data_IF_645917897921
#
_entry.id   IF_645917897921
#
_cell.length_a   1.000
_cell.length_b   1.000
_cell.length_c   1.000
_cell.angle_alpha   90.00
_cell.angle_beta   90.00
_cell.angle_gamma   90.00
#
_symmetry.space_group_name_H-M   'P 1'
#
loop_
_entity.id
_entity.type
_entity.pdbx_description
1 polymer ?
#
# COMPACT_ATOMS: atom_id res chain seq x y z
N UNK A 1 10.77 -7.27 30.54
CA UNK A 1 10.83 -5.61 29.96
C UNK A 1 9.85 -4.76 29.17
N UNK A 2 9.94 -3.53 30.00
CA UNK A 2 8.77 -3.09 28.71
C UNK A 2 9.68 -2.61 27.83
N UNK A 3 8.90 -1.93 26.32
CA UNK A 3 9.45 -1.91 25.61
C UNK A 3 10.69 -0.54 25.43
N UNK A 4 11.12 -0.48 24.61
CA UNK A 4 12.30 0.42 24.04
C UNK A 4 11.23 1.88 24.10
N UNK A 5 12.25 2.95 24.93
CA UNK A 5 11.22 4.44 24.71
C UNK A 5 11.09 4.82 23.33
N UNK A 6 11.93 4.37 22.19
CA UNK A 6 11.10 4.78 20.79
C UNK A 6 10.09 4.12 20.51
N UNK A 7 9.66 2.41 20.63
CA UNK A 7 8.45 2.69 19.99
C UNK A 7 7.02 2.82 21.51
N UNK A 8 7.65 2.77 23.34
CA UNK A 8 6.64 3.52 23.48
C UNK A 8 6.11 5.29 22.93
N UNK A 9 6.63 6.05 22.42
CA UNK A 9 6.87 6.86 22.00
C UNK A 9 5.94 6.94 20.43
N UNK A 10 6.36 5.84 19.39
CA UNK A 10 5.50 5.40 18.51
C UNK A 10 3.84 5.08 19.01
N UNK A 11 3.84 3.86 19.71
CA UNK A 11 2.54 3.75 20.02
C UNK A 11 1.89 4.68 20.27
N UNK A 12 2.62 5.83 21.64
CA UNK A 12 1.33 7.14 22.00
C UNK A 12 0.94 7.96 21.27
N UNK A 13 2.02 8.01 20.09
CA UNK A 13 1.67 8.44 18.71
C UNK A 13 1.04 8.27 18.14
N UNK A 14 0.22 7.55 17.69
CA UNK A 14 0.14 6.94 16.62
C UNK A 14 -1.59 6.91 17.41
N UNK A 15 -1.89 6.67 18.69
CA UNK A 15 -2.90 6.39 19.41
C UNK A 15 -3.81 7.85 19.38
N UNK A 16 -2.67 9.06 19.89
CA UNK A 16 -2.92 10.26 19.78
C UNK A 16 -3.30 11.13 18.75
N UNK A 17 -2.93 10.71 17.64
CA UNK A 17 -2.64 10.93 16.21
C UNK A 17 -4.26 10.45 15.74
N UNK A 18 -4.23 9.75 15.57
CA UNK A 18 -5.73 9.24 15.36
C UNK A 18 -6.56 9.80 16.13
N UNK A 19 -6.70 10.06 17.32
CA UNK A 19 -8.11 10.66 18.42
C UNK A 19 -7.82 11.79 18.12
N UNK A 20 -7.18 13.02 17.89
CA UNK A 20 -7.61 14.06 17.79
C UNK A 20 -6.70 14.74 16.27
N UNK A 21 -6.14 13.84 15.66
CA UNK A 21 -5.52 14.59 14.73
C UNK A 21 -3.44 14.99 14.66
N UNK A 22 -2.98 14.89 13.45
CA UNK A 22 -1.32 15.29 13.63
C UNK A 22 -1.59 16.72 14.38
N UNK A 23 -2.24 17.70 13.55
CA UNK A 23 -2.42 19.43 14.09
C UNK A 23 -2.49 19.38 15.73
N UNK A 24 -3.51 18.58 16.57
CA UNK A 24 -3.89 19.14 17.92
C UNK A 24 -3.00 18.29 18.66
N UNK A 25 -2.29 16.93 18.03
CA UNK A 25 -1.39 15.97 18.88
C UNK A 25 0.05 16.91 19.23
N UNK A 26 0.50 17.28 20.27
CA UNK A 26 1.28 17.96 20.62
C UNK A 26 2.90 16.81 20.94
N UNK A 27 4.02 17.36 21.10
CA UNK A 27 5.10 16.51 21.19
C UNK A 27 5.59 16.09 22.71
N UNK A 28 5.21 16.95 23.74
CA UNK A 28 4.72 16.65 25.05
C UNK A 28 3.74 15.67 25.27
N UNK A 29 2.52 16.14 25.01
CA UNK A 29 2.01 15.29 24.97
C UNK A 29 1.85 13.90 24.38
N UNK A 30 2.65 13.45 23.67
CA UNK A 30 2.95 12.50 22.93
C UNK A 30 3.90 11.47 23.86
N UNK A 31 5.37 12.46 24.02
CA UNK A 31 5.89 11.79 25.49
C UNK A 31 5.31 11.98 27.11
N UNK A 32 4.84 12.83 27.06
CA UNK A 32 3.90 12.30 28.35
C UNK A 32 3.27 11.09 28.43
N UNK A 33 2.33 10.33 27.57
CA UNK A 33 1.39 9.31 27.49
C UNK A 33 2.40 8.31 27.19
N UNK A 34 3.91 8.21 26.13
CA UNK A 34 4.61 7.59 26.23
C UNK A 34 5.29 7.38 27.73
N UNK A 35 5.21 7.99 28.35
CA UNK A 35 6.04 7.52 29.88
C UNK A 35 7.43 8.07 29.78
N UNK A 36 7.86 9.11 28.86
CA UNK A 36 9.21 9.36 28.45
C UNK A 36 9.58 10.95 28.32
N UNK A 37 10.67 11.66 28.05
CA UNK A 37 10.96 12.92 28.60
C UNK A 37 10.97 13.25 27.11
N UNK A 38 10.59 14.61 27.05
CA UNK A 38 10.36 15.36 24.94
C UNK A 38 11.35 15.35 24.57
N UNK A 39 12.50 15.85 24.99
CA UNK A 39 13.91 14.84 24.44
C UNK A 39 14.23 14.04 24.21
N UNK A 40 13.60 12.74 24.13
CA UNK A 40 13.83 11.34 23.68
C UNK A 40 13.18 11.76 22.31
N UNK A 41 11.50 12.16 22.60
CA UNK A 41 10.89 11.91 20.92
C UNK A 41 11.60 12.82 20.12
N UNK A 42 12.98 13.97 20.75
CA UNK A 42 13.37 14.81 18.97
C UNK A 42 15.08 14.09 19.34
N UNK A 43 15.18 13.22 20.26
CA UNK A 43 16.67 12.86 19.98
C UNK A 43 16.02 11.08 18.87
N UNK A 44 15.02 10.76 18.75
CA UNK A 44 15.02 9.52 17.64
C UNK A 44 13.95 10.41 16.37
N UNK A 45 13.09 11.33 16.48
CA UNK A 45 12.93 11.53 15.56
C UNK A 45 13.09 12.92 15.21
N UNK A 46 13.56 13.74 15.43
CA UNK A 46 13.99 15.00 14.91
C UNK A 46 13.25 16.41 15.39
N UNK A 47 11.51 15.77 14.78
CA UNK A 47 10.38 16.39 15.21
C UNK A 47 9.01 15.55 14.59
N UNK A 48 7.97 16.06 15.10
CA UNK A 48 6.58 15.58 14.80
C UNK A 48 6.30 14.68 13.69
N UNK A 49 6.56 15.74 12.82
CA UNK A 49 6.58 15.30 11.08
C UNK A 49 7.68 14.31 10.95
N UNK A 50 8.61 14.14 11.59
CA UNK A 50 9.74 12.88 11.60
C UNK A 50 9.48 11.48 12.11
N UNK A 51 8.95 11.82 13.27
CA UNK A 51 7.57 10.88 14.04
C UNK A 51 6.48 10.34 12.99
N UNK A 52 5.78 10.90 12.40
CA UNK A 52 5.00 10.65 11.62
C UNK A 52 5.31 10.19 10.28
N UNK A 53 6.56 10.63 9.62
CA UNK A 53 6.68 9.80 8.93
C UNK A 53 7.45 8.36 9.19
N UNK A 54 7.94 8.02 10.44
CA UNK A 54 8.29 6.72 10.69
C UNK A 54 7.14 5.95 11.04
N UNK A 55 5.69 6.49 11.35
CA UNK A 55 4.72 6.06 11.80
C UNK A 55 4.22 5.30 10.10
N UNK A 56 4.09 6.51 9.31
CA UNK A 56 3.40 6.18 8.37
C UNK A 56 4.72 5.05 7.18
N UNK A 57 5.78 5.08 7.41
CA UNK A 57 6.53 3.94 6.52
C UNK A 57 6.94 2.78 7.02
N UNK A 58 6.64 2.65 8.31
CA UNK A 58 7.28 1.85 9.02
C UNK A 58 6.49 0.81 9.84
N UNK A 59 5.68 1.58 10.67
CA UNK A 59 5.30 1.18 12.00
C UNK A 59 3.71 0.61 12.18
N UNK A 60 3.18 1.20 11.28
CA UNK A 60 1.73 0.96 11.14
C UNK A 60 1.54 -0.80 10.62
N UNK A 61 0.73 -0.96 10.75
CA UNK A 61 0.50 -2.69 10.72
C UNK A 61 -0.05 -2.91 9.00
N UNK A 62 -0.95 -2.20 9.08
CA UNK A 62 -1.74 -2.18 7.88
C UNK A 62 -0.55 -1.80 6.92
N UNK A 63 0.44 -1.05 6.56
CA UNK A 63 1.49 -0.82 6.03
C UNK A 63 2.50 -2.41 5.48
N UNK A 64 2.62 -2.69 6.92
CA UNK A 64 3.32 -4.22 6.90
C UNK A 64 3.01 -5.20 6.27
N UNK A 65 1.33 -5.45 6.67
CA UNK A 65 0.28 -6.32 5.64
C UNK A 65 0.23 -5.79 4.37
N UNK A 66 0.29 -4.68 4.16
CA UNK A 66 0.37 -4.44 2.64
C UNK A 66 1.96 -5.04 2.15
N UNK A 67 3.02 -4.63 2.55
CA UNK A 67 4.19 -5.12 2.02
C UNK A 67 4.26 -6.12 1.93
N UNK A 68 3.59 -7.44 2.63
CA UNK A 68 3.51 -8.43 3.05
C UNK A 68 3.09 -9.20 1.87
N UNK A 69 2.26 -8.80 0.84
CA UNK A 69 1.52 -9.35 -0.28
C UNK A 69 2.29 -9.77 -1.31
N UNK A 70 3.63 -9.16 -1.42
CA UNK A 70 5.09 -9.95 -2.10
C UNK A 70 4.90 -11.48 -1.61
N UNK A 71 5.15 -11.76 -0.35
CA UNK A 71 5.34 -13.12 0.38
C UNK A 71 3.87 -13.71 0.63
N UNK A 72 2.62 -13.43 0.37
CA UNK A 72 1.51 -14.32 0.84
C UNK A 72 1.22 -14.53 -0.93
N UNK A 73 1.57 -13.94 -1.95
CA UNK A 73 1.28 -13.87 -3.09
C UNK A 73 2.17 -13.89 -4.00
N UNK A 74 3.00 -14.72 -3.90
CA UNK A 74 4.91 -14.60 -4.60
C UNK A 74 4.81 -14.43 -6.13
N UNK A 75 5.32 -13.50 -7.16
CA UNK A 75 5.23 -14.34 -7.91
C UNK A 75 5.78 -15.17 -8.95
N UNK A 76 4.29 -15.81 -9.91
CA UNK A 76 4.71 -17.21 -10.26
C UNK A 76 4.45 -18.21 -9.94
N UNK A 77 3.41 -17.77 -8.30
CA UNK A 77 3.47 -18.89 -7.51
C UNK A 77 1.57 -18.52 -7.44
N UNK A 78 0.78 -19.50 -7.92
CA UNK A 78 -0.35 -19.53 -7.43
C UNK A 78 -1.67 -18.81 -8.81
N UNK A 79 -2.32 -17.46 -8.58
CA UNK A 79 -3.33 -16.96 -8.98
C UNK A 79 -3.09 -15.81 -9.19
N UNK A 80 -2.67 -14.70 -10.12
CA UNK A 80 -2.59 -13.64 -9.91
C UNK A 80 -3.88 -12.89 -9.92
N UNK A 81 -5.21 -13.24 -9.96
CA UNK A 81 -6.34 -12.48 -9.65
C UNK A 81 -6.46 -12.63 -8.27
N UNK A 82 -6.44 -13.58 -7.94
CA UNK A 82 -6.06 -14.32 -6.13
C UNK A 82 -5.29 -12.97 -5.75
N UNK A 83 -4.05 -12.89 -6.36
CA UNK A 83 -3.02 -12.02 -5.72
C UNK A 83 -3.53 -10.51 -5.93
N UNK A 84 -4.49 -9.95 -6.88
CA UNK A 84 -4.49 -8.72 -6.93
C UNK A 84 -5.52 -8.48 -6.10
N UNK A 85 -6.75 -9.22 -5.78
CA UNK A 85 -7.50 -9.10 -4.80
C UNK A 85 -6.98 -8.79 -3.57
N UNK A 86 -6.30 -9.53 -2.87
CA UNK A 86 -5.76 -9.48 -1.60
C UNK A 86 -4.60 -8.01 -2.02
N UNK A 87 -4.12 -7.96 -3.08
CA UNK A 87 -3.37 -6.32 -2.82
C UNK A 87 -4.06 -5.34 -2.23
N UNK A 88 -5.34 -5.25 -3.70
CA UNK A 88 -6.40 -4.25 -3.44
C UNK A 88 -6.83 -3.93 -1.39
N UNK A 89 -7.22 -5.25 -1.04
CA UNK A 89 -7.92 -5.10 0.06
C UNK A 89 -6.91 -4.80 1.17
N UNK A 90 -5.38 -5.33 1.07
CA UNK A 90 -4.21 -4.44 2.09
C UNK A 90 -4.32 -2.92 1.55
N UNK A 91 -4.25 -3.04 0.16
CA UNK A 91 -3.86 -1.38 0.43
C UNK A 91 -5.05 -0.41 0.91
N UNK A 92 -6.21 -0.56 0.25
CA UNK A 92 -7.34 0.02 1.08
C UNK A 92 -7.34 -0.07 2.62
N UNK A 93 -7.10 -1.06 2.91
CA UNK A 93 -6.98 -0.98 4.62
C UNK A 93 -6.02 -0.12 5.19
N UNK A 94 -4.86 -0.38 4.20
CA UNK A 94 -3.70 0.58 4.70
C UNK A 94 -3.61 2.57 4.30
N UNK A 95 -4.62 2.43 3.02
CA UNK A 95 -5.42 4.00 3.11
C UNK A 95 -5.80 4.36 4.17
N UNK A 96 -6.68 3.52 4.63
CA UNK A 96 -7.99 4.36 5.89
C UNK A 96 -7.17 4.10 6.93
N UNK A 97 -5.84 3.58 7.27
CA UNK A 97 -5.45 4.40 8.80
C UNK A 97 -4.34 5.27 8.10
N UNK A 98 -3.94 5.65 7.16
CA UNK A 98 -3.16 6.38 6.79
C UNK A 98 -3.69 7.93 6.81
N UNK A 99 -5.13 8.11 5.95
CA UNK A 99 -5.48 9.11 5.53
C UNK A 99 -5.94 10.25 7.10
N UNK A 100 -6.29 9.84 7.74
CA UNK A 100 -6.39 10.69 8.91
C UNK A 100 -5.14 10.77 9.56
N UNK A 101 -4.07 10.44 9.85
CA UNK A 101 -2.24 10.46 10.08
C UNK A 101 -2.10 12.07 8.98
N UNK A 102 -2.59 11.52 8.06
CA UNK A 102 -1.94 12.72 6.64
C UNK A 102 -2.62 13.86 6.61
N UNK A 103 -3.45 13.72 6.65
CA UNK A 103 -5.22 14.50 6.49
C UNK A 103 -4.66 16.51 7.13
N UNK A 104 -4.04 16.48 8.30
CA UNK A 104 -3.92 17.93 9.10
C UNK A 104 -2.80 18.03 8.41
N UNK A 105 -1.76 17.59 7.86
CA UNK A 105 -0.83 17.97 6.98
C UNK A 105 -0.94 18.47 5.88
N UNK A 106 -1.93 18.27 5.06
CA UNK A 106 -2.95 19.61 3.82
C UNK A 106 -3.45 20.69 4.32
N UNK A 107 -4.46 20.53 5.62
CA UNK A 107 -4.32 22.13 5.77
C UNK A 107 -3.83 23.02 6.50
N UNK A 108 -2.47 22.36 6.64
CA UNK A 108 -1.17 23.81 7.68
C UNK A 108 -0.33 23.50 6.65
N UNK A 109 0.35 24.73 6.02
CA UNK A 109 1.18 24.52 4.81
C UNK A 109 2.28 24.48 5.31
N UNK A 110 2.84 24.56 6.37
CA UNK A 110 4.40 24.40 7.10
C UNK A 110 4.44 22.73 7.52
N UNK A 111 3.23 22.63 7.60
CA UNK A 111 3.57 20.93 8.14
C UNK A 111 3.83 20.11 6.79
N UNK A 112 3.09 20.83 5.38
CA UNK A 112 3.16 19.94 4.41
C UNK A 112 4.30 20.07 3.69
N UNK A 113 4.74 21.46 3.85
CA UNK A 113 6.26 21.52 3.23
C UNK A 113 7.34 21.08 3.95
N UNK A 114 7.50 20.69 5.60
CA UNK A 114 8.30 19.94 6.58
C UNK A 114 8.02 18.82 6.23
N UNK A 115 6.73 17.70 5.20
CA UNK A 115 6.28 16.56 5.58
C UNK A 115 7.04 16.20 4.31
N UNK A 116 7.06 16.99 2.93
CA UNK A 116 7.84 16.90 1.51
C UNK A 116 9.17 16.86 1.52
N UNK A 117 10.19 17.61 2.81
CA UNK A 117 11.29 17.77 3.21
C UNK A 117 11.84 16.83 3.73
N UNK A 118 11.45 15.98 4.70
CA UNK A 118 11.29 14.62 5.17
C UNK A 118 11.55 13.13 4.41
N UNK A 119 10.28 13.59 3.23
CA UNK A 119 10.27 12.61 2.33
C UNK A 119 11.52 12.65 1.42
N UNK A 120 11.72 13.62 0.98
CA UNK A 120 12.75 14.04 -0.22
C UNK A 120 14.20 13.34 0.90
N UNK A 121 13.99 13.97 1.55
CA UNK A 121 15.72 13.98 2.27
C UNK A 121 16.13 11.96 2.66
N UNK A 122 14.93 11.50 3.02
CA UNK A 122 14.52 9.97 3.59
C UNK A 122 14.52 8.91 2.17
N UNK A 123 14.17 9.31 1.44
CA UNK A 123 13.33 8.88 0.27
C UNK A 123 11.86 8.08 0.38
N UNK A 124 11.53 8.68 1.22
CA UNK A 124 10.56 8.01 1.81
C UNK A 124 8.72 8.78 0.83
N UNK A 125 7.88 7.98 1.20
CA UNK A 125 6.32 8.75 0.29
C UNK A 125 5.78 8.24 -0.53
N UNK A 126 4.63 8.36 -0.88
CA UNK A 126 3.47 7.69 -1.94
C UNK A 126 4.37 7.03 -3.30
N UNK A 127 5.11 7.42 -3.48
CA UNK A 127 6.07 6.93 -4.81
C UNK A 127 6.91 5.64 -4.23
N UNK A 128 7.21 5.34 -2.93
CA UNK A 128 7.52 4.00 -2.79
C UNK A 128 6.53 2.90 -2.68
N UNK A 129 5.28 3.17 -2.47
CA UNK A 129 4.08 2.07 -2.87
C UNK A 129 3.87 1.91 -3.56
N UNK A 130 4.04 3.16 -5.30
CA UNK A 130 3.66 2.66 -6.58
C UNK A 130 5.30 2.06 -6.76
N UNK A 131 6.22 2.46 -6.27
CA UNK A 131 7.29 1.27 -6.86
C UNK A 131 7.42 0.18 -6.58
N UNK A 132 7.04 -0.35 -5.20
CA UNK A 132 6.84 -1.94 -4.29
C UNK A 132 5.82 -2.61 -5.83
N UNK A 133 4.80 -1.57 -5.79
CA UNK A 133 3.50 -1.94 -6.53
C UNK A 133 3.86 -3.06 -7.89
N UNK A 134 4.80 -2.15 -8.51
CA UNK A 134 5.43 -2.20 -9.82
C UNK A 134 5.95 -3.25 -9.95
N UNK A 135 7.20 -3.49 -8.90
CA UNK A 135 8.39 -4.13 -8.62
C UNK A 135 7.52 -5.43 -8.63
N UNK A 136 6.45 -5.51 -7.44
CA UNK A 136 5.72 -6.97 -7.48
C UNK A 136 4.53 -7.41 -8.52
N UNK A 137 4.55 -6.69 -9.74
CA UNK A 137 3.84 -7.06 -11.08
C UNK A 137 4.47 -6.95 -12.12
N UNK A 138 6.00 -6.38 -11.88
CA UNK A 138 6.96 -7.09 -12.89
C UNK A 138 7.15 -8.52 -12.30
N UNK A 139 7.55 -8.79 -10.98
CA UNK A 139 7.69 -10.36 -11.35
C UNK A 139 6.94 -10.95 -11.44
N UNK A 140 5.57 -10.57 -11.75
CA UNK A 140 4.30 -11.39 -12.36
C UNK A 140 4.66 -11.50 -13.74
N UNK A 141 5.03 -10.56 -14.83
CA UNK A 141 4.92 -10.15 -15.76
C UNK A 141 6.31 -11.73 -16.08
N UNK A 142 7.06 -11.30 -15.42
CA UNK A 142 8.63 -12.55 -15.56
C UNK A 142 8.21 -13.53 -15.42
N UNK A 143 7.47 -14.11 -14.51
CA UNK A 143 6.88 -15.20 -14.91
C UNK A 143 5.46 -15.78 -15.82
N UNK A 144 5.07 -14.93 -16.43
CA UNK A 144 4.72 -15.09 -17.80
C UNK A 144 2.94 -14.84 -17.51
N UNK A 145 2.66 -14.69 -16.70
CA UNK A 145 1.31 -13.71 -16.24
C UNK A 145 0.46 -12.86 -16.59
N UNK A 146 1.14 -12.20 -17.00
CA UNK A 146 1.37 -10.88 -17.55
C UNK A 146 2.11 -10.49 -18.98
N UNK A 147 0.93 -9.81 -19.67
CA UNK A 147 1.41 -9.69 -21.06
C UNK A 147 3.17 -8.98 -20.58
N UNK A 148 3.98 -8.87 -21.76
CA UNK A 148 5.34 -8.18 -21.86
C UNK A 148 5.02 -6.76 -22.21
N UNK A 149 4.06 -6.60 -22.41
CA UNK A 149 4.19 -4.93 -23.71
C UNK A 149 2.90 -4.36 -22.25
N UNK A 150 2.40 -4.92 -21.05
CA UNK A 150 1.28 -4.26 -20.32
C UNK A 150 2.27 -3.25 -19.70
N UNK A 151 1.58 -1.79 -19.95
CA UNK A 151 2.11 -0.58 -18.76
C UNK A 151 1.98 -1.16 -17.04
N UNK A 152 2.65 -1.87 -16.61
CA UNK A 152 3.01 -2.10 -15.26
C UNK A 152 3.05 -0.61 -14.42
N UNK A 153 3.40 0.29 -14.79
CA UNK A 153 2.96 1.76 -14.00
C UNK A 153 1.76 2.42 -13.77
N UNK A 154 1.67 2.35 -15.45
CA UNK A 154 -0.16 2.59 -15.41
C UNK A 154 -1.30 1.41 -14.56
N UNK A 155 -0.83 0.05 -14.52
CA UNK A 155 -1.77 -0.57 -13.88
C UNK A 155 -1.30 -0.42 -12.47
N UNK A 156 -0.28 0.07 -11.64
CA UNK A 156 0.10 0.42 -10.54
C UNK A 156 -0.79 1.27 -9.81
N UNK A 157 -0.62 2.67 -10.54
CA UNK A 157 -1.30 3.79 -10.10
C UNK A 157 -3.11 3.27 -10.19
N UNK A 158 -3.49 2.82 -11.02
CA UNK A 158 -4.63 2.57 -10.92
C UNK A 158 -5.91 1.66 -9.97
N UNK A 159 -4.69 0.67 -9.58
CA UNK A 159 -4.99 0.08 -8.94
C UNK A 159 -4.48 0.52 -7.30
N UNK A 160 -3.30 1.34 -7.18
CA UNK A 160 -3.47 2.16 -5.84
C UNK A 160 -4.32 3.40 -5.86
N UNK A 161 -4.63 3.39 -7.06
CA UNK A 161 -5.50 5.06 -6.81
C UNK A 161 -6.65 4.77 -6.73
N UNK A 162 -7.62 3.76 -7.19
CA UNK A 162 -8.72 2.76 -7.07
C UNK A 162 -8.79 2.50 -5.40
N UNK A 163 -7.69 1.74 -4.62
CA UNK A 163 -7.52 1.71 -3.53
C UNK A 163 -7.75 2.75 -2.26
N UNK A 164 -7.24 3.77 -3.20
CA UNK A 164 -6.99 5.05 -1.90
C UNK A 164 -8.49 6.02 -2.12
N UNK A 165 -9.21 5.91 -3.28
CA UNK A 165 -10.63 6.62 -3.51
C UNK A 165 -11.48 5.61 -3.00
N UNK A 166 -11.40 4.48 -2.47
CA UNK A 166 -12.02 3.37 -2.05
C UNK A 166 -12.06 3.91 -0.30
N UNK A 167 -10.91 3.79 -0.12
CA UNK A 167 -10.55 4.60 1.32
C UNK A 167 -11.18 5.49 1.76
N UNK A 168 -10.81 6.74 1.19
CA UNK A 168 -11.23 8.00 1.06
C UNK A 168 -12.67 8.19 1.08
N UNK A 169 -13.19 7.49 0.02
CA UNK A 169 -14.96 7.80 -0.16
C UNK A 169 -15.61 6.94 1.48
N UNK A 170 -15.48 5.73 1.99
CA UNK A 170 -15.40 5.21 3.11
C UNK A 170 -15.41 5.90 4.16
N UNK A 171 -14.33 6.94 4.17
CA UNK A 171 -14.07 7.77 5.40
C UNK A 171 -14.86 8.96 5.29
N UNK A 172 -15.10 9.73 4.55
CA UNK A 172 -15.95 10.53 4.23
C UNK A 172 -17.44 10.53 4.37
N UNK A 173 -18.08 9.59 3.36
CA UNK A 173 -19.37 9.12 3.26
C UNK A 173 -19.90 8.01 3.85
N UNK A 174 -18.90 7.22 4.40
CA UNK A 174 -19.14 5.45 5.35
C UNK A 174 -19.31 4.99 4.26
N UNK A 175 -19.47 3.47 4.74
CA UNK A 175 -19.28 2.56 3.96
C UNK A 175 -21.19 2.30 2.91
N UNK A 176 -20.84 1.01 1.68
CA UNK A 176 -21.46 0.87 1.19
C UNK A 176 -21.68 2.31 0.37
N UNK A 177 -21.06 3.29 -0.14
CA UNK A 177 -21.53 4.68 -0.79
C UNK A 177 -20.29 4.06 -2.69
N UNK A 178 -19.53 3.24 -2.54
CA UNK A 178 -19.13 2.81 -3.75
C UNK A 178 -19.93 1.92 -4.80
N UNK A 179 -20.39 1.73 -5.90
CA UNK A 179 -21.21 1.67 -6.50
C UNK A 179 -20.56 -0.35 -6.65
N UNK A 180 -21.32 -1.35 -6.21
CA UNK A 180 -21.22 -2.37 -6.08
C UNK A 180 -20.33 -2.85 -4.44
N UNK A 181 -20.04 -1.97 -3.85
CA UNK A 181 -19.50 -1.73 -2.72
C UNK A 181 -18.12 -2.38 -2.65
N UNK A 182 -17.38 -2.57 -1.64
CA UNK A 182 -15.62 -2.19 -1.97
C UNK A 182 -15.34 -3.43 -2.80
N UNK A 183 -15.74 -5.02 -2.49
CA UNK A 183 -15.24 -6.17 -3.61
C UNK A 183 -16.02 -6.09 -5.43
N UNK A 184 -16.96 -4.97 -5.30
CA UNK A 184 -17.59 -5.01 -6.89
C UNK A 184 -16.37 -4.31 -7.40
N UNK A 185 -15.56 -3.04 -6.71
CA UNK A 185 -15.00 -1.89 -6.93
C UNK A 185 -13.28 -2.77 -7.47
N UNK A 186 -12.89 -3.77 -6.41
CA UNK A 186 -11.98 -4.70 -6.71
C UNK A 186 -11.85 -5.37 -7.76
N UNK A 187 -13.01 -6.48 -7.85
CA UNK A 187 -12.82 -7.06 -9.34
C UNK A 187 -13.68 -6.20 -10.89
N UNK A 188 -13.96 -4.90 -10.39
CA UNK A 188 -14.31 -4.17 -12.10
C UNK A 188 -12.92 -3.95 -12.55
N UNK A 189 -11.91 -3.06 -10.87
CA UNK A 189 -10.44 -2.28 -11.28
C UNK A 189 -9.89 -3.81 -12.02
N UNK A 190 -10.06 -4.81 -11.59
CA UNK A 190 -9.13 -6.40 -11.69
C UNK A 190 -9.45 -6.53 -13.11
N UNK A 191 -10.50 -6.74 -13.76
CA UNK A 191 -10.96 -7.35 -14.80
C UNK A 191 -10.61 -5.98 -15.68
N UNK A 192 -10.33 -5.16 -15.56
CA UNK A 192 -10.72 -3.43 -16.34
C UNK A 192 -8.99 -3.18 -16.81
N UNK A 193 -8.28 -3.35 -15.58
CA UNK A 193 -6.81 -2.88 -15.56
C UNK A 193 -5.98 -4.53 -16.35
N UNK A 194 -6.80 -5.30 -15.54
CA UNK A 194 -5.90 -6.24 -15.55
C UNK A 194 -6.00 -7.17 -16.29
N UNK A 195 -7.33 -7.45 -16.73
CA UNK A 195 -7.82 -8.50 -17.27
C UNK A 195 -6.63 -8.58 -18.66
N UNK A 196 -7.06 -7.79 -19.54
CA UNK A 196 -6.93 -7.60 -20.42
C UNK A 196 -5.15 -8.07 -21.05
N UNK A 197 -4.77 -8.24 -19.84
CA UNK A 197 -2.92 -8.22 -20.20
C UNK A 197 -2.64 -9.55 -19.35
N UNK A 198 -3.68 -10.14 -18.62
CA UNK A 198 -3.16 -11.49 -17.93
C UNK A 198 -3.17 -12.40 -19.08
N UNK A 199 -2.08 -13.40 -19.37
CA UNK A 199 -1.99 -14.71 -20.09
C UNK A 199 -2.77 -15.81 -19.48
N UNK A 200 -3.37 -16.37 -20.36
CA UNK A 200 -4.18 -17.81 -19.96
C UNK A 200 -2.63 -19.36 -19.78
N UNK A 201 -2.72 -19.64 -18.18
CA UNK A 201 -1.75 -20.58 -18.16
C UNK A 201 -1.56 -21.61 -19.26
N UNK A 202 -2.54 -21.89 -20.08
CA UNK A 202 -2.09 -22.60 -20.83
C UNK A 202 -1.22 -22.34 -22.12
N UNK A 203 -1.24 -20.72 -22.32
CA UNK A 203 -0.16 -20.03 -23.31
C UNK A 203 1.33 -20.27 -22.48
N UNK A 204 1.50 -20.18 -21.10
CA UNK A 204 2.95 -20.27 -20.12
C UNK A 204 3.70 -21.29 -20.56
N UNK A 205 3.23 -22.62 -20.89
CA UNK A 205 3.65 -23.87 -21.04
C UNK A 205 4.10 -24.40 -22.42
N UNK A 206 5.43 -24.13 -22.50
CA UNK A 206 5.97 -24.69 -24.08
C UNK A 206 5.92 -26.13 -24.36
N UNK A 207 6.29 -26.90 -23.53
CA UNK A 207 5.49 -28.15 -23.50
C UNK A 207 4.47 -28.49 -23.85
N UNK A 208 3.61 -28.21 -23.52
CA UNK A 208 1.70 -28.00 -24.13
C UNK A 208 1.48 -27.06 -25.65
N UNK A 209 2.36 -26.11 -26.30
CA UNK A 209 2.49 -25.57 -27.36
C UNK A 209 2.64 -26.91 -28.50
N UNK A 210 3.75 -27.67 -27.88
CA UNK A 210 4.71 -28.59 -28.85
C UNK A 210 3.24 -29.73 -29.32
N UNK A 211 2.57 -30.69 -27.82
CA UNK A 211 1.82 -31.15 -27.99
C UNK A 211 0.59 -30.91 -28.99
N UNK A 212 -0.13 -29.49 -28.89
CA UNK A 212 -1.55 -29.36 -29.34
C UNK A 212 -0.96 -29.24 -31.04
N UNK A 213 0.44 -28.45 -31.37
CA UNK A 213 1.00 -28.58 -32.07
C UNK A 213 1.14 -29.89 -33.16
N UNK A 214 1.37 -30.98 -32.57
CA UNK A 214 1.51 -32.37 -32.62
C UNK A 214 -0.07 -32.99 -33.14
N UNK A 215 -0.70 -32.89 -32.66
CA UNK A 215 -2.26 -33.42 -32.64
C UNK A 215 -2.95 -33.11 -33.33
N UNK A 216 -2.49 -31.50 -33.71
CA UNK A 216 -3.61 -30.98 -35.32
C UNK A 216 -2.49 -31.44 -36.29
N UNK A 217 -1.55 -32.18 -36.45
CA UNK A 217 -0.89 -32.70 -37.67
C UNK A 217 -1.22 -34.18 -38.02
N UNK A 218 -1.46 -34.67 -36.87
CA UNK A 218 -2.61 -35.88 -37.20
C UNK A 218 -3.43 -36.33 -37.15
N UNK A 219 -3.85 -35.00 -37.42
CA UNK A 219 -5.97 -35.01 -37.39
C UNK A 219 -6.04 -34.74 -39.06
N UNK A 220 -5.18 -33.86 -40.37
CA UNK A 220 -5.02 -33.77 -41.05
C UNK A 220 -4.27 -35.01 -42.32
#
# INVERSE_FOLDING_TARGET
MPPPARQRILDAALRLIQQKGIGRATTREIAMAAGAAEGSLFKNFGDKMGLLTELLSYELPENQAWRAVATEAPPGHGDLAAGLVLFMERAIVYYAAALPLTAGSFADRELLHRHQAINRERGTGPQLALQGAVDWLRGWQQAGHLDQQADLYAMAVALCGGALICAYSEQLAGPGQIRGGRDGLIHSLIDTVAGPHMTNSADADPHLRTQAASDRRAQG
#
